data_IF_742394417205
#
_entry.id   IF_742394417205
#
_cell.length_a   1.000
_cell.length_b   1.000
_cell.length_c   1.000
_cell.angle_alpha   90.00
_cell.angle_beta   90.00
_cell.angle_gamma   90.00
#
_symmetry.space_group_name_H-M   'P 1'
#
loop_
_entity.id
_entity.type
_entity.pdbx_description
1 polymer ?
#
# COMPACT_ATOMS: atom_id res chain seq x y z
N UNK A 1 18.86 44.11 35.91
CA UNK A 1 19.24 43.87 34.77
C UNK A 1 20.20 42.63 35.03
N UNK A 2 19.80 41.42 33.53
CA UNK A 2 19.51 41.32 32.81
C UNK A 2 18.37 40.50 32.30
N UNK A 3 17.63 40.52 31.61
CA UNK A 3 16.55 39.69 31.00
C UNK A 3 17.46 39.10 29.13
N UNK A 4 17.76 37.99 29.16
CA UNK A 4 17.38 37.60 27.91
C UNK A 4 16.86 36.56 27.60
N UNK A 5 15.87 37.12 26.82
CA UNK A 5 14.80 36.14 25.84
C UNK A 5 15.47 35.52 25.08
N UNK A 6 15.03 34.15 24.92
CA UNK A 6 15.20 33.23 23.88
C UNK A 6 14.43 32.82 22.79
N UNK A 7 13.81 33.25 21.91
CA UNK A 7 13.31 33.39 20.63
C UNK A 7 12.74 31.61 20.12
N UNK A 8 11.76 31.38 20.58
CA UNK A 8 11.10 30.04 19.61
C UNK A 8 10.62 30.42 18.45
N UNK A 9 11.44 30.29 17.34
CA UNK A 9 11.08 30.38 16.16
C UNK A 9 9.97 29.33 15.77
N UNK A 10 9.15 30.11 16.07
CA UNK A 10 7.58 29.58 15.24
C UNK A 10 7.64 30.22 14.04
N UNK A 11 7.90 28.83 12.82
CA UNK A 11 7.80 29.11 11.43
C UNK A 11 6.15 28.96 10.88
N UNK A 12 5.35 29.66 10.60
CA UNK A 12 4.36 29.04 10.42
C UNK A 12 3.91 28.76 9.14
N UNK A 13 3.22 27.55 9.04
CA UNK A 13 2.73 27.51 7.78
C UNK A 13 2.22 28.79 7.10
N UNK A 14 2.76 28.90 5.98
CA UNK A 14 2.47 29.39 4.81
C UNK A 14 1.35 28.79 4.27
N UNK A 15 0.44 29.13 4.20
CA UNK A 15 -1.14 28.48 4.06
C UNK A 15 -1.41 29.50 2.44
N UNK A 16 -0.58 29.39 1.48
CA UNK A 16 -1.19 29.16 -0.05
C UNK A 16 -2.02 29.21 -0.37
N UNK A 17 -3.24 30.09 0.12
CA UNK A 17 -4.51 30.19 -0.63
C UNK A 17 -4.66 30.99 -1.42
N UNK A 18 -4.24 30.22 -2.85
CA UNK A 18 -4.10 30.25 -4.15
C UNK A 18 -5.53 30.83 -4.43
N UNK A 19 -6.93 31.09 -4.20
CA UNK A 19 -7.98 31.43 -4.57
C UNK A 19 -7.81 31.66 -6.09
N UNK A 20 -7.99 30.30 -7.05
CA UNK A 20 -8.43 30.28 -8.05
C UNK A 20 -9.91 30.67 -8.42
N UNK A 21 -9.70 32.08 -8.52
CA UNK A 21 -11.11 32.77 -9.45
C UNK A 21 -11.85 31.20 -10.31
N UNK A 22 -12.42 30.94 -10.33
CA UNK A 22 -13.26 29.92 -11.20
C UNK A 22 -13.56 30.93 -12.25
N UNK A 23 -12.86 31.57 -13.40
CA UNK A 23 -13.64 32.62 -14.50
C UNK A 23 -14.09 31.15 -15.24
N UNK A 24 -15.21 30.75 -15.38
CA UNK A 24 -15.98 29.70 -16.18
C UNK A 24 -16.01 29.87 -17.61
N UNK A 25 -14.55 30.04 -18.69
CA UNK A 25 -14.05 29.95 -19.46
C UNK A 25 -14.37 28.60 -19.87
N UNK A 26 -14.71 28.66 -21.31
CA UNK A 26 -15.21 27.26 -21.76
C UNK A 26 -14.13 26.43 -21.82
N UNK A 27 -14.05 25.24 -21.33
CA UNK A 27 -13.04 24.21 -21.02
C UNK A 27 -12.31 23.88 -22.36
N UNK A 28 -11.07 23.63 -22.31
CA UNK A 28 -10.45 23.71 -23.55
C UNK A 28 -10.36 21.81 -23.85
N UNK A 29 -10.19 21.53 -25.42
CA UNK A 29 -10.21 20.37 -25.06
C UNK A 29 -9.43 18.90 -24.42
N UNK A 30 -8.02 19.82 -24.36
CA UNK A 30 -7.74 18.40 -23.05
C UNK A 30 -8.10 18.36 -21.43
N UNK A 31 -8.95 19.47 -21.72
CA UNK A 31 -9.75 19.41 -20.23
C UNK A 31 -11.01 18.75 -20.28
N UNK A 32 -11.89 18.87 -21.68
CA UNK A 32 -12.81 17.78 -21.92
C UNK A 32 -12.74 16.78 -21.76
N UNK A 33 -11.44 16.03 -22.76
CA UNK A 33 -10.84 15.08 -22.71
C UNK A 33 -10.59 14.82 -21.48
N UNK A 34 -10.09 15.16 -20.61
CA UNK A 34 -9.44 14.36 -19.65
C UNK A 34 -11.02 14.43 -18.17
N UNK A 35 -11.83 15.45 -18.52
CA UNK A 35 -12.95 15.18 -17.54
C UNK A 35 -13.93 14.26 -18.64
N UNK A 36 -13.73 13.89 -18.99
CA UNK A 36 -14.68 12.50 -19.96
C UNK A 36 -14.01 10.83 -19.45
N UNK A 37 -12.46 10.92 -19.86
CA UNK A 37 -12.18 9.90 -18.46
C UNK A 37 -12.18 9.85 -17.41
N UNK A 38 -11.83 10.85 -16.30
CA UNK A 38 -12.17 11.00 -15.18
C UNK A 38 -13.64 10.59 -14.84
N UNK A 39 -14.65 11.02 -15.71
CA UNK A 39 -16.23 10.56 -15.62
C UNK A 39 -16.65 8.95 -15.76
N UNK A 40 -15.56 8.22 -16.86
CA UNK A 40 -15.51 6.88 -16.76
C UNK A 40 -14.99 6.26 -15.65
N UNK A 41 -13.60 6.54 -15.36
CA UNK A 41 -12.74 6.34 -14.16
C UNK A 41 -13.83 6.28 -12.93
N UNK A 42 -14.39 7.20 -12.29
CA UNK A 42 -14.87 7.39 -11.06
C UNK A 42 -16.41 7.64 -11.37
N UNK A 43 -16.82 7.14 -12.04
CA UNK A 43 -18.68 6.51 -12.20
C UNK A 43 -19.23 7.73 -11.90
N UNK A 44 -18.56 8.83 -12.15
CA UNK A 44 -19.82 10.10 -12.15
C UNK A 44 -20.41 10.26 -13.03
N UNK A 45 -20.62 9.53 -14.01
CA UNK A 45 -21.44 9.25 -15.48
C UNK A 45 -21.25 8.12 -16.02
N UNK A 46 -23.00 7.85 -16.33
CA UNK A 46 -23.11 6.43 -16.95
C UNK A 46 -22.46 6.36 -18.27
N UNK A 47 -21.77 5.32 -19.16
CA UNK A 47 -21.21 5.70 -20.50
C UNK A 47 -22.37 5.38 -21.46
N UNK A 48 -23.72 5.67 -21.19
CA UNK A 48 -25.14 6.42 -22.12
C UNK A 48 -24.98 8.07 -21.56
N UNK A 49 -24.89 8.51 -20.40
CA UNK A 49 -24.74 9.87 -20.44
C UNK A 49 -23.64 10.56 -21.01
N UNK A 50 -22.32 9.85 -21.12
CA UNK A 50 -21.10 10.17 -21.99
C UNK A 50 -21.48 10.33 -23.18
N UNK A 51 -22.47 9.34 -23.73
CA UNK A 51 -22.21 9.55 -25.01
C UNK A 51 -23.68 10.24 -25.39
N UNK A 52 -24.38 10.61 -24.61
CA UNK A 52 -25.28 11.92 -24.97
C UNK A 52 -24.81 12.96 -25.10
N UNK A 53 -23.47 13.24 -23.85
CA UNK A 53 -22.72 14.45 -24.05
C UNK A 53 -21.18 14.36 -25.33
N UNK A 54 -21.45 13.30 -25.97
CA UNK A 54 -20.35 12.80 -27.16
C UNK A 54 -20.98 13.67 -28.50
N UNK A 55 -19.14 13.70 -28.87
CA UNK A 55 -19.95 14.44 -30.63
C UNK A 55 -20.39 12.54 -31.54
N UNK A 56 -21.26 11.81 -31.07
CA UNK A 56 -21.38 10.86 -31.29
C UNK A 56 -22.78 11.59 -32.54
N UNK A 57 -22.32 10.73 -33.62
CA UNK A 57 -23.76 10.71 -34.86
C UNK A 57 -24.91 10.48 -34.28
N UNK A 58 -25.68 11.49 -34.46
CA UNK A 58 -27.68 10.84 -34.09
C UNK A 58 -28.02 9.89 -35.39
N UNK A 59 -26.94 9.84 -36.20
CA UNK A 59 -27.39 8.64 -37.25
C UNK A 59 -26.60 7.12 -36.83
N UNK A 60 -26.25 6.97 -35.38
CA UNK A 60 -25.54 5.64 -35.31
C UNK A 60 -26.84 5.06 -34.62
N UNK A 61 -26.93 4.21 -35.60
CA UNK A 61 -28.31 3.12 -34.72
C UNK A 61 -27.36 2.31 -33.47
N UNK A 62 -29.16 1.45 -33.06
CA UNK A 62 -28.94 1.03 -31.70
C UNK A 62 -28.02 0.18 -31.41
N UNK A 63 -27.56 -0.78 -32.34
CA UNK A 63 -26.51 -1.69 -31.66
C UNK A 63 -25.85 -1.42 -31.76
N UNK A 64 -25.03 0.03 -32.76
CA UNK A 64 -23.40 0.16 -32.41
C UNK A 64 -23.38 1.09 -31.69
N UNK A 65 -24.43 2.01 -31.22
CA UNK A 65 -24.45 3.09 -29.70
C UNK A 65 -24.18 1.70 -28.32
N UNK A 66 -25.13 0.90 -28.37
CA UNK A 66 -24.65 -0.46 -27.51
C UNK A 66 -23.16 -0.72 -27.69
N UNK A 67 -22.89 -1.05 -28.24
CA UNK A 67 -21.32 -1.67 -28.66
C UNK A 67 -20.37 -0.52 -27.96
N UNK A 68 -20.49 0.85 -28.73
CA UNK A 68 -19.50 1.95 -27.90
C UNK A 68 -20.03 1.66 -26.60
N UNK A 69 -21.04 2.35 -25.78
CA UNK A 69 -21.15 2.05 -24.71
C UNK A 69 -20.80 1.07 -23.99
N UNK A 70 -20.69 -0.05 -24.11
CA UNK A 70 -19.88 -1.35 -23.77
C UNK A 70 -18.54 -1.14 -23.50
N UNK A 71 -18.15 -0.21 -24.70
CA UNK A 71 -16.45 -0.16 -24.58
C UNK A 71 -16.46 0.75 -24.05
N UNK A 72 -16.88 1.84 -23.39
CA UNK A 72 -16.41 2.58 -22.78
C UNK A 72 -16.99 2.34 -21.27
N UNK A 73 -17.33 1.44 -20.86
CA UNK A 73 -17.57 0.70 -19.63
C UNK A 73 -16.53 0.04 -19.26
N UNK A 74 -15.98 -0.97 -20.39
CA UNK A 74 -14.76 -1.66 -19.77
C UNK A 74 -13.78 -0.57 -20.25
N UNK A 75 -13.79 0.32 -20.53
CA UNK A 75 -12.74 1.04 -20.23
C UNK A 75 -12.08 2.06 -18.92
N UNK A 76 -13.80 2.19 -18.45
CA UNK A 76 -13.87 2.77 -17.06
C UNK A 76 -13.70 1.50 -16.62
N UNK A 77 -13.94 0.54 -16.39
CA UNK A 77 -13.55 -0.26 -15.92
C UNK A 77 -12.07 -0.63 -15.63
N UNK A 78 -11.00 -0.56 -16.52
CA UNK A 78 -9.93 -1.10 -16.87
C UNK A 78 -8.90 0.50 -16.21
N UNK A 79 -9.39 1.57 -16.49
CA UNK A 79 -8.97 2.67 -15.59
C UNK A 79 -9.20 2.44 -14.09
N UNK A 80 -10.56 2.31 -13.59
CA UNK A 80 -10.50 1.59 -12.09
C UNK A 80 -9.52 0.76 -11.35
N UNK A 81 -9.40 -0.65 -12.19
CA UNK A 81 -9.02 -1.42 -11.81
C UNK A 81 -7.04 -1.36 -11.36
N UNK A 82 -6.63 -0.55 -12.69
CA UNK A 82 -5.21 -0.37 -12.55
C UNK A 82 -5.21 1.16 -11.74
N UNK A 83 -6.01 1.85 -11.24
CA UNK A 83 -5.80 3.09 -10.10
C UNK A 83 -5.09 4.14 -11.09
N UNK A 84 -5.52 4.48 -12.28
CA UNK A 84 -4.62 5.19 -12.96
C UNK A 84 -4.71 6.96 -12.48
N UNK A 85 -3.71 7.21 -12.73
CA UNK A 85 -4.14 8.48 -12.12
C UNK A 85 -3.50 9.47 -13.56
N UNK A 86 -4.35 10.38 -14.07
CA UNK A 86 -4.67 10.87 -15.64
C UNK A 86 -4.61 12.30 -15.65
N UNK A 87 -2.79 12.72 -16.87
CA UNK A 87 -3.09 13.67 -17.22
C UNK A 87 -2.99 13.95 -19.00
N UNK A 88 -3.29 15.34 -19.09
CA UNK A 88 -3.34 15.61 -20.39
C UNK A 88 -1.71 15.15 -20.67
N UNK A 89 -1.30 15.08 -21.79
CA UNK A 89 0.17 15.17 -22.11
C UNK A 89 0.64 15.82 -23.36
N UNK A 90 -0.78 15.87 -24.32
CA UNK A 90 -0.18 16.45 -25.77
C UNK A 90 -1.67 16.89 -26.51
N UNK A 91 -1.93 17.85 -26.67
CA UNK A 91 -2.94 18.56 -27.92
C UNK A 91 -2.63 19.21 -29.30
N UNK A 92 -3.27 18.31 -30.26
CA UNK A 92 -3.32 18.67 -31.49
C UNK A 92 -4.55 19.49 -32.00
N UNK A 93 -4.64 20.92 -31.81
CA UNK A 93 -5.83 21.12 -32.94
C UNK A 93 -5.69 21.64 -34.41
N UNK A 94 -6.98 21.23 -35.05
CA UNK A 94 -7.35 21.39 -36.51
C UNK A 94 -8.85 21.98 -36.82
N UNK A 95 -8.68 23.77 -36.50
CA UNK A 95 -9.75 23.94 -36.65
C UNK A 95 -11.33 23.76 -35.79
N UNK A 96 -11.99 23.18 -35.83
CA UNK A 96 -12.96 22.63 -35.08
C UNK A 96 -12.90 21.13 -34.65
N UNK A 97 -11.58 20.39 -34.98
CA UNK A 97 -11.06 19.18 -34.47
C UNK A 97 -10.42 19.59 -33.51
N UNK A 98 -10.02 18.63 -32.62
CA UNK A 98 -9.35 18.76 -31.75
C UNK A 98 -8.79 16.99 -31.44
N UNK A 99 -7.11 16.87 -30.82
CA UNK A 99 -6.51 15.32 -30.92
C UNK A 99 -5.77 15.58 -29.65
N UNK A 100 -6.13 14.76 -28.39
CA UNK A 100 -5.58 14.76 -27.16
C UNK A 100 -5.13 13.43 -26.77
N UNK A 101 -4.09 13.40 -26.16
CA UNK A 101 -3.04 12.02 -25.73
C UNK A 101 -3.20 12.55 -23.97
N UNK A 102 -3.90 11.55 -23.63
CA UNK A 102 -3.76 11.32 -22.20
C UNK A 102 -2.90 10.41 -21.47
N UNK A 103 -1.77 10.65 -20.41
CA UNK A 103 -0.89 9.68 -20.15
C UNK A 103 -1.76 9.12 -18.62
N UNK A 104 -1.56 8.06 -18.59
CA UNK A 104 -1.84 7.10 -17.40
C UNK A 104 -0.65 6.49 -16.71
N UNK A 105 -0.85 7.07 -15.04
CA UNK A 105 0.19 6.67 -14.53
C UNK A 105 -0.82 5.61 -13.27
N UNK A 106 -0.09 4.20 -13.14
CA UNK A 106 -0.76 3.64 -11.95
C UNK A 106 -0.41 4.00 -10.73
N UNK A 107 -1.17 4.25 -9.67
CA UNK A 107 -1.12 4.55 -8.45
C UNK A 107 -0.38 3.21 -7.47
N UNK A 108 -0.74 2.40 -8.69
CA UNK A 108 -0.30 0.89 -7.79
C UNK A 108 0.73 0.33 -8.65
N UNK A 109 1.45 0.66 -9.38
CA UNK A 109 2.62 0.14 -10.13
C UNK A 109 3.06 1.29 -10.91
N UNK A 110 3.97 2.02 -10.37
CA UNK A 110 4.86 3.01 -10.92
C UNK A 110 5.17 2.68 -12.70
N UNK A 111 5.62 1.24 -12.83
CA UNK A 111 6.06 0.88 -13.93
C UNK A 111 4.61 0.46 -14.98
N UNK A 112 3.76 0.43 -14.17
CA UNK A 112 2.22 0.39 -14.95
C UNK A 112 1.73 1.24 -15.89
N UNK A 113 2.28 1.60 -16.77
CA UNK A 113 1.59 2.98 -17.41
C UNK A 113 1.25 2.88 -19.21
N UNK A 114 -0.01 4.26 -19.48
CA UNK A 114 -0.64 3.80 -20.33
C UNK A 114 -0.85 5.15 -20.88
N UNK A 115 -1.54 5.33 -22.79
CA UNK A 115 -1.19 6.54 -23.25
C UNK A 115 -2.89 6.39 -24.16
N UNK A 116 -3.35 7.19 -23.49
CA UNK A 116 -5.06 7.53 -24.60
C UNK A 116 -5.10 8.49 -25.68
N UNK A 117 -5.58 8.09 -26.64
CA UNK A 117 -5.78 8.99 -27.52
C UNK A 117 -7.14 9.52 -27.73
N UNK A 118 -7.86 10.66 -27.96
CA UNK A 118 -9.37 11.10 -28.12
C UNK A 118 -9.47 12.01 -28.69
N UNK A 119 -10.12 11.91 -29.36
CA UNK A 119 -10.69 12.88 -30.76
C UNK A 119 -11.67 13.67 -29.92
N UNK A 120 -11.68 15.27 -30.39
CA UNK A 120 -12.91 15.90 -29.72
C UNK A 120 -13.25 16.88 -31.03
N UNK A 121 -14.20 17.50 -30.91
CA UNK A 121 -15.15 18.63 -31.82
C UNK A 121 -15.51 19.39 -31.18
N UNK A 122 -15.11 21.03 -31.70
CA UNK A 122 -16.25 22.02 -30.83
C UNK A 122 -17.55 21.62 -31.52
N UNK A 123 -18.18 22.33 -30.75
CA UNK A 123 -19.16 22.57 -30.71
C UNK A 123 -20.45 23.89 -30.58
N UNK A 124 -19.10 25.04 -30.34
CA UNK A 124 -19.10 26.49 -30.45
C UNK A 124 -19.79 26.80 -28.86
N UNK A 125 -20.97 27.32 -28.60
CA UNK A 125 -21.57 27.58 -27.50
C UNK A 125 -21.15 26.66 -26.57
N UNK A 126 -21.74 25.33 -26.66
CA UNK A 126 -21.50 24.21 -26.16
C UNK A 126 -20.36 23.17 -25.38
N UNK A 127 -19.27 23.92 -26.20
CA UNK A 127 -17.59 23.61 -26.09
C UNK A 127 -17.26 22.53 -27.08
N UNK A 128 -16.04 22.05 -26.58
CA UNK A 128 -15.57 20.79 -26.83
C UNK A 128 -16.14 19.24 -26.34
N UNK A 129 -16.76 18.55 -27.12
CA UNK A 129 -17.01 17.37 -26.95
C UNK A 129 -16.20 16.22 -27.65
N UNK A 130 -15.98 15.19 -26.78
CA UNK A 130 -15.33 13.91 -27.22
C UNK A 130 -16.38 13.07 -27.95
N UNK A 131 -15.12 12.43 -29.15
CA UNK A 131 -15.62 11.30 -30.06
C UNK A 131 -15.50 10.01 -29.20
N UNK A 132 -16.63 9.32 -29.02
CA UNK A 132 -16.49 8.60 -27.58
C UNK A 132 -16.06 6.90 -28.29
N UNK A 133 -15.46 7.24 -29.60
CA UNK A 133 -14.55 6.35 -29.73
C UNK A 133 -12.86 6.79 -29.36
N UNK A 134 -12.00 6.13 -28.57
CA UNK A 134 -10.92 6.37 -27.97
C UNK A 134 -9.66 5.78 -29.85
N UNK A 135 -8.85 7.18 -29.70
CA UNK A 135 -8.02 7.11 -30.52
C UNK A 135 -8.90 7.47 -32.39
N UNK A 136 -10.17 7.72 -32.52
CA UNK A 136 -10.68 7.77 -33.49
C UNK A 136 -11.77 8.67 -33.40
N UNK A 137 -12.11 9.22 -34.95
CA UNK A 137 -13.29 9.88 -35.12
C UNK A 137 -14.71 9.37 -35.52
N UNK A 138 -14.39 8.04 -35.50
CA UNK A 138 -15.85 7.01 -35.85
C UNK A 138 -17.10 7.08 -35.40
N UNK A 139 -17.68 7.49 -36.26
CA UNK A 139 -19.24 7.41 -35.79
C UNK A 139 -19.42 9.06 -35.27
N UNK A 140 -18.64 9.82 -35.49
CA UNK A 140 -18.79 11.43 -35.48
C UNK A 140 -19.53 11.65 -36.71
N UNK A 141 -20.67 13.19 -36.23
CA UNK A 141 -21.39 13.53 -37.40
C UNK A 141 -20.26 14.60 -38.19
N UNK A 142 -19.58 14.22 -39.19
CA UNK A 142 -18.59 14.89 -39.72
C UNK A 142 -19.25 15.73 -40.87
N UNK A 143 -20.68 15.14 -41.46
CA UNK A 143 -21.42 15.26 -42.77
C UNK A 143 -20.60 14.65 -43.79
N UNK A 144 -21.13 15.42 -44.99
CA UNK A 144 -20.54 14.79 -46.33
C UNK A 144 -19.63 15.73 -46.70
N UNK A 145 -18.77 16.05 -46.17
CA UNK A 145 -17.43 17.00 -46.06
C UNK A 145 -16.04 16.25 -46.38
N UNK A 146 -15.68 15.47 -47.58
CA UNK A 146 -14.20 15.29 -47.77
C UNK A 146 -13.02 16.03 -47.19
N UNK A 147 -13.03 17.21 -46.62
CA UNK A 147 -11.94 18.35 -46.19
C UNK A 147 -11.85 17.73 -44.69
N UNK A 148 -12.84 17.68 -43.95
CA UNK A 148 -13.56 17.36 -42.28
C UNK A 148 -12.98 15.94 -42.11
N UNK A 149 -13.41 15.16 -43.02
CA UNK A 149 -12.79 14.06 -42.94
C UNK A 149 -11.46 14.10 -42.99
N UNK A 150 -10.71 14.18 -44.30
CA UNK A 150 -9.02 14.09 -44.03
C UNK A 150 -7.96 14.84 -43.06
N UNK A 151 -9.35 16.03 -42.68
CA UNK A 151 -8.53 16.37 -41.54
C UNK A 151 -8.70 15.60 -40.19
N UNK A 152 -10.00 14.81 -40.06
CA UNK A 152 -9.85 14.09 -38.94
C UNK A 152 -9.18 12.58 -38.83
N UNK A 153 -8.88 12.28 -40.49
CA UNK A 153 -8.12 10.93 -40.53
C UNK A 153 -6.43 11.50 -40.43
N UNK A 154 -6.13 13.04 -40.23
CA UNK A 154 -4.84 13.12 -40.12
C UNK A 154 -4.65 13.21 -38.61
N UNK A 155 -6.00 13.60 -37.92
CA UNK A 155 -5.46 13.78 -36.47
C UNK A 155 -5.56 12.06 -36.13
N UNK A 156 -6.07 11.68 -36.55
CA UNK A 156 -6.54 9.78 -35.48
C UNK A 156 -4.64 9.37 -36.77
N UNK A 157 -4.02 9.59 -37.02
CA UNK A 157 -2.99 9.23 -37.65
C UNK A 157 -1.68 9.65 -36.64
N UNK A 158 -2.00 11.40 -36.73
CA UNK A 158 -1.23 11.63 -35.26
C UNK A 158 -1.32 11.10 -33.85
N UNK A 159 -2.47 10.93 -33.66
CA UNK A 159 -2.86 10.36 -32.47
C UNK A 159 -1.97 9.01 -32.04
N UNK A 160 -2.32 7.87 -33.28
CA UNK A 160 -1.46 6.56 -33.30
C UNK A 160 -0.24 6.71 -33.06
N UNK A 161 0.40 7.91 -33.72
CA UNK A 161 2.05 8.07 -33.73
C UNK A 161 2.59 8.55 -32.20
N UNK A 162 1.40 9.99 -31.91
CA UNK A 162 2.20 10.34 -30.68
C UNK A 162 1.67 9.48 -29.40
N UNK A 163 1.00 8.49 -29.19
CA UNK A 163 0.75 7.49 -28.61
C UNK A 163 1.92 6.56 -28.22
N UNK A 164 2.44 5.97 -29.22
CA UNK A 164 3.80 5.14 -28.96
C UNK A 164 4.83 5.96 -28.88
N UNK A 165 5.03 7.31 -29.07
CA UNK A 165 6.20 8.00 -28.83
C UNK A 165 5.91 8.46 -27.38
N UNK A 166 4.95 8.77 -26.78
CA UNK A 166 4.60 9.21 -25.40
C UNK A 166 4.76 7.94 -24.83
N UNK A 167 3.95 6.83 -25.08
CA UNK A 167 4.12 5.65 -24.36
C UNK A 167 5.51 5.34 -23.89
N UNK A 168 6.81 5.68 -24.75
CA UNK A 168 8.14 4.97 -24.59
C UNK A 168 8.73 5.87 -23.60
N UNK A 169 8.39 7.34 -23.54
CA UNK A 169 8.92 8.66 -22.76
C UNK A 169 8.08 8.50 -21.70
N UNK A 170 7.00 8.20 -21.43
CA UNK A 170 6.52 7.72 -20.54
C UNK A 170 6.71 6.74 -19.52
N UNK A 171 7.49 5.37 -19.81
CA UNK A 171 7.90 4.25 -19.37
C UNK A 171 9.25 4.77 -19.12
N UNK A 172 9.74 5.83 -20.09
CA UNK A 172 11.58 6.08 -19.52
C UNK A 172 11.62 7.29 -18.08
N UNK A 173 10.35 8.26 -18.48
CA UNK A 173 10.01 8.93 -17.10
C UNK A 173 9.64 8.42 -15.97
N UNK A 174 8.99 7.36 -15.43
CA UNK A 174 8.42 6.66 -14.58
C UNK A 174 9.62 6.21 -14.17
N UNK A 175 10.21 5.74 -14.72
CA UNK A 175 11.48 4.96 -14.39
C UNK A 175 12.58 5.40 -14.45
N UNK A 176 12.95 6.90 -14.62
CA UNK A 176 13.90 7.58 -13.80
C UNK A 176 13.73 8.03 -13.08
N UNK A 177 12.83 8.46 -12.55
CA UNK A 177 11.78 8.88 -11.01
C UNK A 177 11.90 8.23 -10.26
N UNK A 178 11.45 6.51 -10.78
CA UNK A 178 11.70 5.43 -9.57
C UNK A 178 13.21 5.40 -9.19
N UNK A 179 14.08 5.12 -10.29
CA UNK A 179 15.89 5.33 -9.73
C UNK A 179 16.37 6.44 -9.17
N UNK A 180 15.74 7.65 -9.38
CA UNK A 180 16.04 8.78 -8.43
C UNK A 180 15.84 8.48 -7.20
N UNK A 181 14.06 7.85 -6.94
CA UNK A 181 13.81 7.77 -5.68
C UNK A 181 14.68 6.25 -4.64
N UNK A 182 15.19 6.06 -5.50
CA UNK A 182 16.18 4.60 -5.08
C UNK A 182 17.25 4.91 -4.46
N UNK A 183 18.21 6.06 -5.54
CA UNK A 183 19.31 6.52 -5.00
C UNK A 183 19.38 7.45 -3.72
N UNK A 184 17.98 8.20 -3.86
CA UNK A 184 17.75 9.13 -2.34
C UNK A 184 17.66 7.98 -1.24
N UNK A 185 16.91 6.83 -1.30
CA UNK A 185 16.91 5.74 -0.65
C UNK A 185 17.94 5.11 -0.09
N UNK A 186 18.83 5.24 -1.04
CA UNK A 186 20.15 3.74 -0.65
C UNK A 186 20.70 4.41 0.28
N UNK A 187 21.11 5.21 0.90
CA UNK A 187 22.58 5.68 1.89
C UNK A 187 21.54 5.54 3.26
N UNK A 188 20.77 5.64 3.60
CA UNK A 188 19.85 5.30 4.62
C UNK A 188 19.74 3.51 4.84
N UNK A 189 19.07 2.91 3.60
CA UNK A 189 18.82 1.61 3.36
C UNK A 189 20.36 0.77 4.01
N UNK A 190 20.94 1.05 2.70
CA UNK A 190 21.98 0.38 3.73
C UNK A 190 22.70 0.22 4.54
N UNK A 191 22.91 1.47 5.34
CA UNK A 191 22.95 2.15 6.48
C UNK A 191 22.74 1.00 7.71
N UNK A 192 21.34 1.01 7.42
CA UNK A 192 20.33 0.04 8.15
C UNK A 192 21.04 -1.56 8.04
N UNK A 193 20.93 -1.87 6.98
CA UNK A 193 21.67 -3.12 6.25
C UNK A 193 23.04 -4.01 6.88
N UNK A 194 23.66 -3.80 8.05
CA UNK A 194 25.49 -3.98 8.00
C UNK A 194 25.29 -5.81 7.95
N UNK A 195 24.36 -6.12 8.68
CA UNK A 195 24.19 -7.50 8.55
C UNK A 195 23.15 -8.23 8.12
N UNK A 196 23.04 -9.75 7.88
CA UNK A 196 22.02 -10.20 7.31
C UNK A 196 20.39 -10.15 8.11
N UNK A 197 20.68 -10.33 9.90
CA UNK A 197 19.11 -9.56 10.91
C UNK A 197 19.16 -8.54 10.32
N UNK A 198 19.97 -7.80 10.24
CA UNK A 198 19.54 -6.23 9.87
C UNK A 198 18.84 -5.51 8.82
N UNK A 199 19.57 -6.59 7.68
CA UNK A 199 19.16 -6.24 6.27
C UNK A 199 17.41 -6.82 6.12
N UNK A 200 17.45 -7.90 6.91
CA UNK A 200 15.75 -8.57 7.12
C UNK A 200 14.34 -7.34 8.08
N UNK A 201 15.88 -7.16 8.90
CA UNK A 201 14.61 -6.03 10.04
C UNK A 201 14.44 -4.83 8.65
N UNK A 202 15.17 -3.66 8.14
CA UNK A 202 14.99 -2.74 7.57
C UNK A 202 14.40 -2.91 6.20
N UNK A 203 14.19 -3.90 5.93
CA UNK A 203 13.28 -4.61 4.76
C UNK A 203 12.10 -5.02 5.52
N UNK A 204 11.58 -5.62 6.39
CA UNK A 204 10.19 -5.49 6.90
C UNK A 204 9.72 -4.26 7.51
N UNK A 205 10.78 -3.16 7.68
CA UNK A 205 10.37 -1.47 8.11
C UNK A 205 10.07 -0.84 6.80
N UNK A 206 10.98 -1.19 6.12
CA UNK A 206 10.24 -0.28 4.66
C UNK A 206 9.19 -0.58 3.92
N UNK A 207 8.92 -2.47 4.40
CA UNK A 207 7.52 -2.80 3.67
C UNK A 207 6.17 -2.14 4.60
N UNK A 208 6.17 -2.54 6.07
CA UNK A 208 5.25 -1.98 6.78
C UNK A 208 5.10 -0.21 6.49
N UNK A 209 6.05 0.65 6.25
CA UNK A 209 5.87 2.21 5.48
C UNK A 209 5.47 2.44 4.26
N UNK A 210 5.44 0.89 3.23
CA UNK A 210 4.65 0.97 2.07
C UNK A 210 6.53 2.01 0.85
N UNK A 211 7.30 1.53 1.80
CA UNK A 211 8.31 2.77 0.90
C UNK A 211 9.13 1.54 -0.02
N UNK A 212 8.37 1.30 -1.01
CA UNK A 212 8.69 0.81 -2.55
C UNK A 212 10.07 1.10 -2.38
N UNK A 213 11.10 2.54 -3.01
CA UNK A 213 12.18 2.50 -3.20
C UNK A 213 13.11 2.11 -2.48
N UNK A 214 13.06 1.93 -0.90
CA UNK A 214 13.84 1.60 0.03
C UNK A 214 13.96 -0.05 0.05
N UNK A 215 12.51 -0.53 -0.12
CA UNK A 215 12.48 -1.94 -0.01
C UNK A 215 13.53 -2.55 -1.25
N UNK A 216 13.35 -1.67 -2.56
CA UNK A 216 13.97 -2.55 -3.89
C UNK A 216 15.41 -2.11 -3.77
N UNK A 217 15.88 -0.82 -3.27
CA UNK A 217 17.51 -1.04 -2.67
C UNK A 217 18.08 -2.47 -2.19
N UNK A 218 16.96 -2.59 -0.67
CA UNK A 218 17.33 -3.78 -0.04
C UNK A 218 17.02 -5.42 -0.68
N UNK A 219 16.48 -5.48 -1.25
CA UNK A 219 16.55 -6.85 -2.07
C UNK A 219 17.82 -6.75 -3.22
N UNK A 220 18.37 -5.76 -3.39
CA UNK A 220 20.07 -5.70 -4.66
C UNK A 220 19.42 -5.55 -5.72
N UNK A 221 18.34 -5.47 -6.15
CA UNK A 221 17.77 -5.50 -7.24
C UNK A 221 17.82 -4.07 -8.02
N UNK A 222 18.29 -3.09 -9.38
CA UNK A 222 17.97 -1.93 -9.82
C UNK A 222 19.08 -1.80 -10.61
N UNK A 223 20.57 -2.57 -9.52
CA UNK A 223 21.93 -2.03 -10.76
C UNK A 223 21.22 -2.61 -12.01
N UNK A 224 21.88 -1.85 -13.27
CA UNK A 224 21.91 -1.62 -14.63
C UNK A 224 20.55 -1.53 -15.24
N UNK A 225 20.42 -2.55 -16.15
CA UNK A 225 19.57 -2.50 -17.42
C UNK A 225 18.20 -3.37 -16.45
N UNK A 226 16.94 -2.83 -16.63
CA UNK A 226 15.84 -3.62 -16.15
C UNK A 226 15.13 -4.50 -16.77
N UNK A 227 16.01 -5.74 -16.74
CA UNK A 227 15.21 -6.66 -17.39
C UNK A 227 13.65 -7.28 -17.34
N UNK A 228 13.12 -7.78 -17.71
CA UNK A 228 11.90 -8.44 -17.65
C UNK A 228 11.42 -9.04 -16.40
N UNK A 229 11.85 -9.84 -16.41
CA UNK A 229 12.35 -10.24 -15.08
C UNK A 229 12.48 -9.15 -13.30
N UNK A 230 13.10 -8.12 -13.52
CA UNK A 230 13.11 -7.36 -12.58
C UNK A 230 12.04 -6.33 -12.86
N UNK A 231 10.80 -6.24 -13.74
CA UNK A 231 10.13 -5.10 -14.01
C UNK A 231 8.78 -5.93 -12.95
N UNK A 232 8.89 -7.70 -13.51
CA UNK A 232 7.94 -8.49 -12.88
C UNK A 232 8.22 -8.77 -11.64
N UNK A 233 8.93 -8.68 -10.79
CA UNK A 233 9.91 -8.54 -9.38
C UNK A 233 9.13 -7.29 -8.53
N UNK A 234 9.62 -6.03 -9.45
CA UNK A 234 9.23 -4.37 -8.76
C UNK A 234 7.34 -4.42 -9.04
N UNK A 235 6.51 -5.18 -9.85
CA UNK A 235 5.58 -5.26 -9.63
C UNK A 235 5.15 -5.95 -8.69
N UNK A 236 5.57 -7.20 -8.00
CA UNK A 236 4.89 -8.07 -7.41
C UNK A 236 5.45 -7.39 -5.96
N UNK A 237 6.64 -6.67 -5.60
CA UNK A 237 7.00 -5.81 -4.62
C UNK A 237 5.49 -4.63 -4.16
N UNK A 238 5.41 -3.97 -5.24
CA UNK A 238 4.30 -2.69 -5.36
C UNK A 238 2.79 -3.20 -5.11
N UNK A 239 2.50 -3.89 -5.64
CA UNK A 239 1.51 -4.57 -5.05
C UNK A 239 1.07 -5.50 -3.82
N UNK A 240 2.31 -6.26 -3.41
CA UNK A 240 2.15 -6.20 -2.08
C UNK A 240 2.36 -5.89 -1.48
N UNK A 241 2.98 -4.52 -1.42
CA UNK A 241 3.15 -2.90 -0.16
C UNK A 241 1.86 -3.03 0.11
N UNK A 242 1.31 -2.66 -1.29
CA UNK A 242 -0.71 -2.35 -0.91
C UNK A 242 -1.12 -3.17 -0.57
N UNK A 243 -0.95 -4.27 -0.32
CA UNK A 243 -2.21 -5.20 0.33
C UNK A 243 -2.81 -6.21 -1.09
N UNK A 244 -2.55 -5.65 -2.33
CA UNK A 244 -2.92 -5.83 -3.46
C UNK A 244 -3.17 -7.39 -4.17
N UNK A 245 -2.25 -8.28 -3.37
CA UNK A 245 -1.44 -9.72 -3.54
C UNK A 245 -2.74 -10.33 -3.70
N UNK A 246 -3.10 -11.34 -4.59
CA UNK A 246 -4.28 -12.13 -4.84
C UNK A 246 -4.31 -13.14 -3.66
N UNK A 247 -2.87 -13.42 -3.06
CA UNK A 247 -2.64 -14.70 -1.54
C UNK A 247 -3.40 -13.86 -0.28
N UNK A 248 -3.05 -12.35 -0.26
CA UNK A 248 -3.09 -11.76 1.02
C UNK A 248 -2.03 -12.06 1.59
N UNK A 249 -0.57 -13.14 1.31
CA UNK A 249 0.99 -13.45 2.07
C UNK A 249 1.71 -12.38 2.25
N UNK A 250 1.45 -11.11 1.84
CA UNK A 250 2.50 -9.83 1.81
C UNK A 250 1.39 -8.93 3.21
N UNK A 251 0.71 -9.61 3.73
CA UNK A 251 0.23 -8.45 5.34
C UNK A 251 0.95 -9.13 6.20
N UNK A 252 1.97 -10.30 6.17
CA UNK A 252 3.13 -10.44 7.33
C UNK A 252 4.00 -9.23 7.36
N UNK A 253 4.11 -8.43 6.71
CA UNK A 253 5.26 -7.29 6.22
C UNK A 253 4.57 -6.35 6.56
N UNK A 254 3.43 -6.04 5.82
CA UNK A 254 2.64 -4.83 5.39
C UNK A 254 2.06 -4.67 7.01
N UNK A 255 1.06 -5.38 7.34
CA UNK A 255 0.27 -5.02 8.69
C UNK A 255 0.94 -4.77 9.96
N UNK A 256 -0.16 -3.10 10.33
CA UNK A 256 0.68 -2.56 11.58
C UNK A 256 -0.07 -3.26 12.91
N UNK A 257 -0.93 -4.18 12.65
CA UNK A 257 -1.54 -4.92 13.82
C UNK A 257 -0.62 -6.31 14.25
N UNK A 258 0.38 -6.73 13.66
CA UNK A 258 1.27 -7.67 13.71
C UNK A 258 2.69 -7.08 14.54
N UNK A 259 3.35 -8.58 15.40
CA UNK A 259 4.68 -8.34 15.90
C UNK A 259 5.55 -9.32 15.14
N UNK A 260 6.49 -8.57 14.72
CA UNK A 260 7.98 -9.23 13.97
C UNK A 260 9.39 -9.06 14.84
N UNK A 261 9.38 -10.38 14.53
CA UNK A 261 10.70 -10.82 15.21
C UNK A 261 12.13 -11.21 14.35
N UNK A 262 13.04 -10.89 14.54
CA UNK A 262 14.01 -12.05 13.42
C UNK A 262 14.84 -12.58 14.04
N UNK A 263 14.71 -13.57 13.59
CA UNK A 263 15.84 -14.61 14.28
C UNK A 263 16.91 -15.28 13.39
N UNK A 264 18.09 -14.93 13.21
CA UNK A 264 18.82 -15.67 12.55
C UNK A 264 19.69 -16.96 13.23
N UNK A 265 19.50 -18.07 13.05
CA UNK A 265 20.52 -19.17 13.58
C UNK A 265 21.96 -19.44 13.00
N UNK A 266 22.77 -19.62 13.85
CA UNK A 266 24.29 -19.84 13.83
C UNK A 266 24.39 -20.89 12.83
N UNK A 267 24.78 -20.75 11.82
CA UNK A 267 24.60 -21.26 10.73
C UNK A 267 24.48 -20.62 8.91
N UNK A 268 25.65 -19.90 8.36
CA UNK A 268 26.16 -19.32 7.07
C UNK A 268 27.17 -19.45 6.75
N UNK A 269 27.55 -20.08 6.06
CA UNK A 269 28.79 -19.17 5.31
C UNK A 269 29.41 -17.81 5.11
N UNK A 270 30.56 -17.65 5.21
CA UNK A 270 30.67 -15.48 4.48
C UNK A 270 30.04 -15.46 3.22
N UNK A 271 29.03 -16.23 2.34
CA UNK A 271 28.34 -16.19 0.99
C UNK A 271 27.10 -15.95 1.30
N UNK A 272 26.92 -17.26 2.17
CA UNK A 272 25.02 -17.14 2.55
C UNK A 272 24.48 -16.80 3.90
N UNK A 273 23.46 -16.49 3.89
CA UNK A 273 22.87 -16.93 5.24
C UNK A 273 20.87 -16.78 5.40
N UNK A 274 20.82 -17.59 6.32
CA UNK A 274 19.50 -18.05 6.50
C UNK A 274 18.53 -16.74 7.07
N UNK A 275 17.67 -16.41 6.91
CA UNK A 275 17.67 -15.63 8.61
C UNK A 275 15.59 -15.72 8.41
N UNK A 276 15.27 -16.15 9.67
CA UNK A 276 13.98 -16.37 9.65
C UNK A 276 13.10 -15.20 10.25
N UNK A 277 11.89 -14.56 10.08
CA UNK A 277 10.95 -13.50 10.35
C UNK A 277 9.78 -13.98 11.03
N UNK A 278 9.55 -14.19 12.32
CA UNK A 278 8.73 -14.53 13.21
C UNK A 278 7.54 -13.82 13.13
N UNK A 279 6.13 -14.05 13.00
CA UNK A 279 5.11 -12.98 12.79
C UNK A 279 4.30 -13.67 13.62
N UNK A 280 3.41 -12.45 14.93
CA UNK A 280 2.63 -12.93 15.58
C UNK A 280 1.34 -11.76 15.22
N UNK A 281 0.47 -12.97 14.99
CA UNK A 281 -0.69 -12.30 14.64
C UNK A 281 -1.69 -12.48 15.55
N UNK A 282 -2.28 -11.35 16.71
CA UNK A 282 -3.44 -11.41 17.85
C UNK A 282 -4.57 -12.19 17.37
N UNK A 283 -4.82 -12.34 15.97
CA UNK A 283 -5.98 -12.79 15.53
C UNK A 283 -6.50 -14.53 16.33
N UNK A 284 -7.34 -14.94 16.97
CA UNK A 284 -7.48 -16.05 17.95
C UNK A 284 -7.42 -17.12 16.94
N UNK A 285 -6.39 -18.33 17.56
CA UNK A 285 -6.64 -19.76 16.49
C UNK A 285 -5.30 -19.07 14.94
N UNK A 286 -4.37 -18.20 15.60
CA UNK A 286 -2.90 -18.01 14.53
C UNK A 286 -2.21 -18.53 15.44
N UNK A 287 -1.44 -19.59 14.56
CA UNK A 287 -0.20 -19.59 15.38
C UNK A 287 0.81 -18.55 15.07
N UNK A 288 1.66 -18.26 15.56
CA UNK A 288 3.16 -17.88 14.64
C UNK A 288 3.49 -18.36 13.63
N UNK A 289 3.50 -17.01 12.53
CA UNK A 289 3.68 -17.67 11.27
C UNK A 289 5.43 -17.04 11.37
N UNK A 290 5.97 -17.82 10.07
CA UNK A 290 7.41 -18.37 9.99
C UNK A 290 7.79 -18.15 8.07
N UNK A 291 8.35 -16.78 7.82
CA UNK A 291 9.44 -16.48 6.64
C UNK A 291 10.44 -16.65 6.59
N UNK A 292 10.97 -17.36 5.97
CA UNK A 292 12.45 -17.89 5.82
C UNK A 292 12.57 -16.58 4.68
N UNK A 293 14.12 -15.80 4.70
CA UNK A 293 15.13 -15.54 3.99
C UNK A 293 16.00 -16.06 3.56
N UNK A 294 16.22 -15.97 2.02
CA UNK A 294 17.43 -16.38 1.54
C UNK A 294 18.39 -15.15 1.54
N UNK A 295 19.71 -15.11 1.62
CA UNK A 295 20.47 -14.08 1.80
C UNK A 295 21.66 -14.47 1.04
N UNK A 296 22.16 -13.59 -0.10
CA UNK A 296 23.23 -13.65 -0.51
C UNK A 296 24.27 -12.90 -0.35
N UNK A 297 25.28 -12.74 -0.47
CA UNK A 297 27.08 -11.53 -0.18
C UNK A 297 27.05 -11.32 -1.94
N UNK A 298 27.06 -10.24 -2.59
CA UNK A 298 26.82 -10.04 -3.79
C UNK A 298 27.76 -8.64 -3.66
N UNK A 299 28.55 -8.46 -4.47
CA UNK A 299 28.90 -6.98 -4.92
C UNK A 299 29.81 -6.11 -3.40
N UNK A 300 29.67 -7.00 -2.43
CA UNK A 300 30.54 -6.39 -0.90
C UNK A 300 29.07 -6.12 -0.23
N UNK A 301 28.01 -6.56 -0.44
CA UNK A 301 26.97 -6.27 0.32
C UNK A 301 25.94 -7.52 0.49
N UNK A 302 25.43 -7.58 1.58
CA UNK A 302 24.15 -8.41 1.46
C UNK A 302 23.02 -8.47 0.67
N UNK A 303 22.38 -9.10 0.17
CA UNK A 303 20.86 -9.13 -0.41
C UNK A 303 20.16 -9.42 -0.22
N UNK A 304 18.52 -9.74 -0.35
CA UNK A 304 17.66 -10.50 -0.10
C UNK A 304 16.88 -11.31 -1.27
N UNK A 305 17.17 -12.77 -1.34
CA UNK A 305 16.32 -13.11 -2.55
C UNK A 305 15.03 -13.24 -1.59
N UNK A 306 13.99 -12.65 -2.61
CA UNK A 306 12.20 -12.72 -2.25
C UNK A 306 11.78 -13.90 -2.25
N UNK A 307 11.21 -14.36 -0.76
CA UNK A 307 10.94 -15.68 -0.16
C UNK A 307 9.89 -16.14 -1.18
N UNK A 308 9.55 -17.01 -2.20
CA UNK A 308 9.01 -17.68 -2.97
C UNK A 308 7.22 -17.50 -2.40
N UNK A 309 6.40 -17.32 -1.42
CA UNK A 309 5.40 -16.92 -0.56
C UNK A 309 5.12 -15.57 -1.02
N UNK A 310 6.27 -14.63 -1.15
CA UNK A 310 5.56 -13.39 -1.17
C UNK A 310 6.33 -12.97 -3.09
N UNK A 311 7.05 -13.61 -3.50
CA UNK A 311 7.13 -13.43 -4.98
C UNK A 311 6.22 -14.94 -5.70
N UNK A 312 5.78 -14.98 -5.42
CA UNK A 312 4.27 -15.85 -5.87
C UNK A 312 3.04 -15.57 -5.30
N UNK A 313 2.88 -14.58 -4.53
CA UNK A 313 1.61 -14.22 -4.31
C UNK A 313 0.18 -13.44 -5.14
N UNK A 314 1.10 -13.65 -6.03
CA UNK A 314 0.09 -13.14 -7.28
C UNK A 314 -0.46 -14.25 -8.40
N UNK A 315 0.29 -15.45 -8.00
CA UNK A 315 0.49 -16.59 -8.80
C UNK A 315 -0.99 -17.54 -8.43
N UNK A 316 -1.21 -18.25 -9.41
CA UNK A 316 -2.93 -18.90 -9.39
C UNK A 316 -2.30 -20.18 -7.90
N UNK A 317 -3.21 -20.30 -7.34
CA UNK A 317 -3.19 -21.30 -5.72
C UNK A 317 -2.56 -22.35 -5.60
N UNK A 318 -2.59 -22.90 -6.52
CA UNK A 318 -1.47 -24.27 -6.47
C UNK A 318 -0.15 -24.27 -7.14
N UNK A 319 0.17 -22.85 -7.82
CA UNK A 319 1.41 -22.46 -8.05
C UNK A 319 1.61 -21.72 -6.24
N UNK A 320 1.64 -21.16 -6.06
CA UNK A 320 1.54 -20.48 -4.68
C UNK A 320 1.61 -21.59 -3.47
N UNK A 321 0.98 -22.45 -3.21
CA UNK A 321 0.90 -23.41 -2.46
C UNK A 321 1.82 -24.67 -2.58
N UNK A 322 2.44 -24.74 -3.77
CA UNK A 322 3.57 -25.58 -3.86
C UNK A 322 4.89 -25.09 -3.76
N UNK A 323 4.87 -23.73 -3.86
CA UNK A 323 5.87 -23.29 -3.53
C UNK A 323 6.26 -22.84 -1.77
N UNK A 324 5.28 -22.58 -1.66
CA UNK A 324 5.15 -22.52 0.36
C UNK A 324 5.81 -23.80 0.61
N UNK A 325 5.14 -25.22 0.37
CA UNK A 325 5.16 -26.48 0.61
C UNK A 325 6.87 -27.06 0.43
N UNK A 326 7.42 -26.13 -0.79
CA UNK A 326 8.87 -26.58 -1.21
C UNK A 326 9.65 -26.14 0.14
N UNK A 327 9.50 -24.53 0.40
CA UNK A 327 10.09 -24.09 1.28
C UNK A 327 9.91 -24.12 2.89
N UNK A 328 9.49 -25.08 3.29
CA UNK A 328 8.70 -25.57 4.45
C UNK A 328 9.75 -26.59 4.90
N UNK A 329 10.47 -26.43 6.27
CA UNK A 329 10.46 -27.75 7.18
C UNK A 329 9.97 -27.88 8.53
N UNK A 330 9.02 -28.84 8.37
CA UNK A 330 7.79 -28.85 9.23
C UNK A 330 8.49 -28.93 10.88
N UNK A 331 9.36 -29.72 10.51
CA UNK A 331 10.20 -29.23 12.21
C UNK A 331 11.05 -28.72 12.67
N UNK A 332 11.58 -28.13 12.23
CA UNK A 332 12.45 -26.96 12.25
C UNK A 332 11.89 -25.50 12.16
N UNK A 333 10.73 -25.58 11.72
CA UNK A 333 9.77 -24.21 11.34
C UNK A 333 9.32 -23.91 12.58
N UNK A 334 8.46 -25.94 13.44
CA UNK A 334 7.92 -25.44 14.71
C UNK A 334 8.86 -25.05 15.75
N UNK A 335 10.18 -25.46 15.87
CA UNK A 335 11.13 -25.28 16.82
C UNK A 335 11.20 -23.80 16.71
N UNK A 336 11.84 -23.20 15.31
CA UNK A 336 11.47 -21.92 15.24
C UNK A 336 10.34 -21.01 15.96
N UNK A 337 9.44 -21.26 15.33
CA UNK A 337 7.88 -20.74 16.16
C UNK A 337 7.73 -20.69 17.08
N UNK A 338 8.39 -21.74 18.13
CA UNK A 338 8.46 -21.80 19.56
C UNK A 338 9.08 -20.68 20.34
N UNK A 339 10.45 -19.98 19.64
CA UNK A 339 11.35 -19.32 19.92
C UNK A 339 10.97 -18.17 20.10
N UNK A 340 9.72 -17.59 19.77
CA UNK A 340 9.14 -16.31 19.43
C UNK A 340 9.00 -15.47 20.48
N UNK A 341 8.42 -16.18 21.69
CA UNK A 341 8.72 -15.20 22.97
C UNK A 341 9.84 -15.05 23.34
N UNK A 342 10.89 -16.05 23.61
CA UNK A 342 12.34 -15.89 24.05
C UNK A 342 13.08 -14.57 23.12
N UNK A 343 13.06 -14.64 21.89
CA UNK A 343 13.66 -13.64 20.59
C UNK A 343 12.53 -12.30 21.42
N UNK A 344 11.61 -12.34 21.28
CA UNK A 344 11.02 -11.06 21.64
C UNK A 344 11.37 -10.43 23.03
N UNK A 345 11.64 -10.91 23.52
CA UNK A 345 12.29 -10.68 25.15
C UNK A 345 13.74 -10.40 25.32
N UNK A 346 14.44 -11.08 24.59
CA UNK A 346 15.59 -10.64 24.25
C UNK A 346 15.84 -9.54 23.45
N UNK A 347 15.06 -9.28 22.27
CA UNK A 347 15.38 -7.63 21.74
C UNK A 347 14.27 -6.45 21.99
N UNK A 348 13.37 -6.85 23.15
CA UNK A 348 12.65 -5.83 23.48
C UNK A 348 12.50 -5.66 25.28
N UNK A 349 13.23 -4.82 25.57
CA UNK A 349 13.14 -4.27 27.12
C UNK A 349 12.40 -4.49 27.80
N UNK A 350 11.73 -5.25 29.22
CA UNK A 350 9.91 -5.25 29.65
C UNK A 350 9.87 -3.46 29.95
N UNK A 351 8.51 -3.20 29.79
CA UNK A 351 7.82 -2.47 30.59
C UNK A 351 7.17 -2.78 32.06
N UNK A 352 8.34 -2.22 33.13
CA UNK A 352 7.87 -1.89 34.34
C UNK A 352 7.50 -0.76 34.55
N UNK A 353 6.48 -0.97 35.67
CA UNK A 353 6.09 0.36 37.04
C UNK A 353 6.43 0.19 37.97
N UNK A 354 6.58 1.37 38.96
CA UNK A 354 6.86 1.03 40.14
C UNK A 354 5.71 0.43 40.98
N UNK A 355 4.24 0.37 40.79
CA UNK A 355 2.71 0.35 40.87
C UNK A 355 2.05 -0.17 40.21
N UNK A 356 0.80 -1.05 40.76
CA UNK A 356 -0.32 -1.66 39.15
C UNK A 356 -0.84 -0.51 39.02
N UNK A 357 -1.02 0.61 39.80
CA UNK A 357 -2.10 1.86 39.35
C UNK A 357 -0.97 2.34 38.25
N UNK A 358 0.03 2.85 38.21
CA UNK A 358 1.12 3.20 37.06
C UNK A 358 1.19 2.40 35.98
N UNK A 359 1.43 0.97 35.89
CA UNK A 359 0.87 -0.32 34.89
C UNK A 359 -0.28 -0.18 34.59
N UNK A 360 -1.28 0.40 34.95
CA UNK A 360 -3.01 0.25 34.40
C UNK A 360 -3.06 1.70 33.30
N UNK A 361 -2.27 3.07 33.75
CA UNK A 361 -2.14 4.33 32.88
C UNK A 361 -1.32 3.81 31.87
N UNK A 362 -0.06 3.18 32.36
CA UNK A 362 1.14 3.10 30.78
C UNK A 362 -0.07 1.90 29.74
N UNK A 363 -0.55 1.03 30.41
CA UNK A 363 -1.38 -0.14 29.33
C UNK A 363 -2.85 0.53 28.91
N UNK A 364 -3.57 2.01 29.46
CA UNK A 364 -4.44 2.67 28.85
C UNK A 364 -3.80 3.33 27.47
N UNK A 365 -2.72 4.17 27.73
CA UNK A 365 -2.09 4.34 26.80
C UNK A 365 -1.71 4.38 25.98
N UNK A 366 -0.98 2.69 26.01
CA UNK A 366 -0.04 1.75 24.98
C UNK A 366 -1.46 0.96 23.99
N UNK A 367 -2.74 0.66 25.05
CA UNK A 367 -4.24 0.60 24.14
C UNK A 367 -4.67 1.90 22.63
N UNK A 368 -4.41 2.76 23.33
CA UNK A 368 -4.86 4.00 23.22
C UNK A 368 -4.10 4.21 21.81
N UNK A 369 -3.05 4.24 22.17
CA UNK A 369 -1.84 5.11 21.09
C UNK A 369 -0.35 4.25 20.72
N UNK A 370 -0.21 3.35 21.21
CA UNK A 370 0.92 2.38 21.51
C UNK A 370 0.60 1.21 20.26
N UNK A 371 1.52 0.47 19.89
CA UNK A 371 1.31 -0.50 18.99
C UNK A 371 1.13 -1.94 19.76
N UNK A 372 1.07 -3.38 19.35
CA UNK A 372 1.15 -4.69 19.85
C UNK A 372 2.32 -4.82 20.24
N UNK A 373 3.07 -4.81 19.87
CA UNK A 373 4.75 -5.10 20.00
C UNK A 373 5.54 -4.21 21.42
N UNK A 374 4.54 -2.87 21.75
CA UNK A 374 4.85 -1.95 23.13
C UNK A 374 3.81 -2.85 24.23
N UNK A 375 2.44 -3.24 23.54
CA UNK A 375 1.66 -3.70 24.64
C UNK A 375 2.18 -5.26 24.92
N UNK A 376 2.95 -6.31 24.56
CA UNK A 376 3.68 -7.22 24.48
C UNK A 376 4.80 -7.20 25.36
N UNK A 377 5.47 -5.84 25.67
CA UNK A 377 6.33 -5.58 26.45
C UNK A 377 6.23 -5.76 27.92
N UNK A 378 4.43 -5.68 27.89
CA UNK A 378 3.54 -6.27 29.70
C UNK A 378 3.82 -7.92 29.90
N UNK A 379 4.11 -8.26 28.88
CA UNK A 379 4.24 -10.00 29.39
C UNK A 379 5.32 -10.33 29.96
N UNK A 380 6.41 -9.76 30.04
CA UNK A 380 7.74 -10.23 30.99
C UNK A 380 6.87 -11.14 32.22
N UNK A 381 8.41 -12.51 32.51
CA UNK A 381 7.70 -12.89 33.52
C UNK A 381 8.43 -13.63 34.16
N UNK A 382 8.55 -14.34 35.44
CA UNK A 382 9.06 -14.66 35.71
C UNK A 382 10.00 -15.62 35.38
N UNK A 383 11.21 -16.06 35.49
CA UNK A 383 12.23 -17.11 34.77
C UNK A 383 11.69 -18.85 34.98
N UNK A 384 11.04 -18.98 36.57
CA UNK A 384 10.54 -20.32 36.64
C UNK A 384 9.37 -20.74 36.01
N UNK A 385 8.82 -19.80 34.92
CA UNK A 385 7.24 -20.12 34.17
C UNK A 385 7.97 -21.41 32.98
N UNK A 386 7.16 -22.31 32.63
CA UNK A 386 7.24 -23.13 31.69
C UNK A 386 7.27 -22.47 30.32
N UNK A 387 7.55 -22.69 29.15
CA UNK A 387 7.08 -22.69 27.98
C UNK A 387 5.59 -22.40 27.30
N UNK A 388 4.99 -23.67 27.76
CA UNK A 388 3.57 -23.39 27.15
C UNK A 388 3.03 -22.08 27.99
N UNK A 389 3.63 -21.96 29.57
CA UNK A 389 2.78 -20.22 30.39
C UNK A 389 3.45 -19.79 29.58
N UNK A 390 4.57 -19.48 29.24
CA UNK A 390 4.75 -17.89 28.60
C UNK A 390 4.27 -17.48 26.90
N UNK A 391 3.95 -18.52 25.90
CA UNK A 391 3.34 -18.48 25.28
C UNK A 391 1.49 -18.65 25.58
N UNK A 392 1.54 -18.92 26.64
CA UNK A 392 -0.36 -18.94 26.72
C UNK A 392 -0.62 -17.43 27.54
N UNK A 393 0.43 -16.20 27.77
CA UNK A 393 0.76 -15.12 27.95
C UNK A 393 0.50 -14.29 26.83
N UNK A 394 1.08 -14.53 26.25
CA UNK A 394 1.26 -13.52 24.75
C UNK A 394 -0.54 -13.77 24.02
N UNK A 395 -0.38 -14.94 23.55
CA UNK A 395 -1.80 -15.34 23.36
C UNK A 395 -2.86 -14.58 24.14
N UNK A 396 -2.85 -14.56 25.42
CA UNK A 396 -3.77 -13.93 26.09
C UNK A 396 -3.85 -11.96 25.73
N UNK A 397 -2.74 -11.56 25.45
CA UNK A 397 -2.55 -10.26 25.62
C UNK A 397 -2.76 -9.85 23.83
N UNK A 398 -2.38 -10.63 22.91
CA UNK A 398 -2.83 -10.63 21.62
C UNK A 398 -4.31 -10.87 21.56
N UNK A 399 -5.31 -11.46 22.40
CA UNK A 399 -6.28 -11.67 22.56
C UNK A 399 -7.20 -10.59 23.37
N UNK A 400 -6.61 -10.16 24.06
CA UNK A 400 -6.94 -8.42 24.96
C UNK A 400 -6.85 -7.47 24.01
N UNK A 401 -5.16 -7.13 23.41
CA UNK A 401 -5.88 -6.58 21.68
C UNK A 401 -6.74 -6.34 21.28
N UNK A 402 -6.46 -7.40 20.74
CA UNK A 402 -8.02 -7.70 19.74
C UNK A 402 -9.53 -7.07 20.29
N UNK A 403 -9.76 -7.51 21.23
CA UNK A 403 -11.31 -7.25 22.29
C UNK A 403 -11.26 -5.87 22.37
N UNK A 404 -9.97 -5.20 23.04
CA UNK A 404 -9.76 -3.64 22.72
C UNK A 404 -10.01 -3.00 21.40
N UNK A 405 -9.42 -3.76 20.08
CA UNK A 405 -9.80 -3.06 18.72
C UNK A 405 -10.70 -3.59 17.79
N UNK A 406 -11.38 -4.37 18.01
CA UNK A 406 -12.28 -5.04 17.58
C UNK A 406 -13.32 -4.24 17.50
N UNK A 407 -13.87 -3.60 16.58
CA UNK A 407 -13.97 -3.80 14.93
C UNK A 407 -13.05 -2.65 14.53
N UNK A 408 -12.52 -2.26 13.33
CA UNK A 408 -12.59 -1.80 12.78
C UNK A 408 -13.65 -0.80 12.00
N UNK A 409 -14.81 -1.00 12.10
CA UNK A 409 -16.36 -0.18 12.21
C UNK A 409 -16.68 0.21 13.60
N UNK A 410 -16.40 -0.19 14.81
CA UNK A 410 -16.48 0.06 15.90
C UNK A 410 -15.52 0.73 16.61
N UNK A 411 -15.06 2.19 16.68
CA UNK A 411 -13.84 2.45 17.42
C UNK A 411 -14.82 2.35 18.98
N UNK A 412 -13.85 0.97 19.87
CA UNK A 412 -14.42 1.01 21.16
C UNK A 412 -13.02 1.93 22.06
N UNK A 413 -14.04 3.09 22.40
CA UNK A 413 -13.94 4.25 23.19
C UNK A 413 -13.23 3.67 24.81
N UNK A 414 -12.54 2.14 24.76
CA UNK A 414 -12.57 1.37 26.08
C UNK A 414 -11.30 1.94 26.95
N UNK A 415 -12.09 1.88 28.20
CA UNK A 415 -11.46 3.39 29.08
C UNK A 415 -11.24 1.69 30.26
N UNK A 416 -10.03 2.46 30.99
CA UNK A 416 -10.14 2.13 32.59
C UNK A 416 -11.18 2.47 33.65
N UNK A 417 -11.56 1.79 33.94
CA UNK A 417 -12.53 2.20 35.23
C UNK A 417 -12.52 1.76 36.28
N UNK A 418 -11.20 0.93 36.83
CA UNK A 418 -10.67 0.45 37.90
C UNK A 418 -10.18 -0.46 38.01
N UNK A 419 -8.60 -0.28 39.33
CA UNK A 419 -7.72 -1.07 39.67
C UNK A 419 -7.64 -1.98 40.36
N UNK A 420 -8.00 -3.14 40.80
CA UNK A 420 -8.66 -4.20 41.80
C UNK A 420 -7.02 -4.37 42.48
N UNK A 421 -6.34 -4.05 43.62
CA UNK A 421 -5.14 -4.49 43.83
C UNK A 421 -5.60 -5.75 45.20
N UNK A 422 -5.10 -7.07 44.97
CA UNK A 422 -4.45 -8.16 46.06
C UNK A 422 -3.27 -8.38 46.35
N UNK A 423 -2.53 -8.19 47.73
CA UNK A 423 -1.72 -9.06 47.45
C UNK A 423 -0.49 -8.30 46.55
N UNK A 424 0.30 -9.42 45.72
CA UNK A 424 0.74 -9.34 44.71
C UNK A 424 0.09 -9.12 42.91
N UNK A 425 -1.20 -9.39 43.09
CA UNK A 425 -1.94 -9.36 42.04
C UNK A 425 -2.92 -8.26 41.87
N UNK A 426 -3.27 -7.81 40.65
CA UNK A 426 -3.54 -6.40 39.90
C UNK A 426 -4.55 -7.27 39.08
N UNK A 427 -6.15 -6.58 39.31
CA UNK A 427 -7.23 -6.65 37.91
C UNK A 427 -7.28 -5.45 37.55
N UNK A 428 -7.24 -4.95 36.18
CA UNK A 428 -7.45 -3.96 35.78
C UNK A 428 -8.62 -4.16 34.74
N UNK A 429 -9.76 -3.29 35.48
CA UNK A 429 -10.85 -3.21 34.64
C UNK A 429 -11.18 -2.37 33.79
N UNK A 430 -11.20 -3.34 32.54
CA UNK A 430 -11.25 -2.30 31.13
C UNK A 430 -12.42 -2.38 30.86
N UNK A 431 -13.46 -1.20 30.72
CA UNK A 431 -14.96 -0.95 29.83
C UNK A 431 -14.72 -0.93 28.51
N UNK A 432 -15.21 -1.62 27.20
CA UNK A 432 -15.31 -2.02 26.32
C UNK A 432 -16.65 -1.76 25.95
N UNK A 433 -17.08 -0.51 25.15
CA UNK A 433 -17.83 0.31 24.50
C UNK A 433 -18.24 -0.61 22.67
N UNK A 434 -18.60 -1.36 22.54
CA UNK A 434 -19.38 -2.02 21.40
C UNK A 434 -20.35 -0.90 20.36
N UNK A 435 -19.99 -0.37 19.46
CA UNK A 435 -20.56 0.56 18.87
C UNK A 435 -21.12 -0.63 17.45
N UNK A 436 -21.32 -1.74 17.25
CA UNK A 436 -21.60 -2.54 16.24
C UNK A 436 -22.53 -3.20 17.41
N UNK A 437 -23.30 -3.81 18.39
CA UNK A 437 -24.00 -3.94 19.45
C UNK A 437 -24.74 -2.98 20.01
N UNK A 438 -26.10 -2.28 20.13
CA UNK A 438 -27.06 -1.64 20.45
C UNK A 438 -26.12 -1.93 22.20
N UNK A 439 -26.21 -1.39 22.73
CA UNK A 439 -25.44 -1.22 24.24
C UNK A 439 -25.31 -2.83 25.25
N UNK A 440 -24.30 -3.27 24.57
CA UNK A 440 -23.26 -5.04 25.26
C UNK A 440 -21.99 -3.35 25.51
N UNK A 441 -22.07 -3.54 27.27
CA UNK A 441 -21.13 -3.16 28.25
C UNK A 441 -20.55 -4.19 28.38
N UNK A 442 -19.11 -4.63 28.29
CA UNK A 442 -18.31 -5.54 27.91
C UNK A 442 -17.22 -5.54 29.34
N UNK A 443 -17.38 -5.62 30.53
CA UNK A 443 -16.08 -5.45 31.80
C UNK A 443 -15.07 -6.68 31.23
N UNK A 444 -13.98 -6.19 30.59
CA UNK A 444 -12.86 -7.40 30.39
C UNK A 444 -11.86 -7.21 31.49
N UNK A 445 -11.67 -7.91 32.74
CA UNK A 445 -10.52 -7.91 33.22
C UNK A 445 -9.32 -8.34 32.65
N UNK A 446 -8.05 -7.91 32.88
CA UNK A 446 -6.26 -7.73 32.64
C UNK A 446 -6.09 -7.99 33.74
N UNK A 447 -5.33 -8.67 34.06
CA UNK A 447 -4.64 -10.14 35.24
C UNK A 447 -2.99 -9.41 34.81
N UNK A 448 -2.67 -8.49 35.87
CA UNK A 448 -1.32 -8.45 36.31
C UNK A 448 -0.74 -9.12 37.22
N UNK A 449 0.80 -9.41 37.55
CA UNK A 449 1.53 -10.05 38.48
C UNK A 449 2.71 -9.61 38.80
N UNK A 450 2.56 -9.13 40.18
CA UNK A 450 3.53 -8.39 40.32
C UNK A 450 4.48 -9.21 40.68
N UNK A 451 6.00 -8.80 40.30
CA UNK A 451 7.56 -9.92 40.60
C UNK A 451 8.16 -8.56 41.05
N UNK A 452 9.31 -9.14 42.01
CA UNK A 452 10.58 -8.55 42.96
C UNK A 452 11.15 -7.93 42.29
N UNK A 453 11.03 -7.37 40.97
CA UNK A 453 11.53 -6.20 40.55
C UNK A 453 10.64 -5.14 39.67
N UNK A 454 9.74 -5.06 40.32
CA UNK A 454 8.19 -3.94 39.90
C UNK A 454 7.06 -4.94 39.29
#
# INVERSE_FOLDING_TARGET
MKRSAWFVRLVPPIAFLLGAGFASGAAGPGEAALNFMMGLRDEQSTPNELLEGSVLSRHTGAIRRSAISQRLALLGRYLRNNRYDLKVSSEKRDGDLAAVTINAVSSQDPLEVDVFGLGLRDRGADGWAVAPVPGSFDNVDLGFDHALEQRADALELWMGRERLVRLRALEDEVLEDLRTRMDEAEPAALEAAVSPRQLVKAFSEACQKGDLPAAMVLLGQFEGDLSEEKRRLQRVVSLGLQGLDSRGYWHFLTRSDVVRVVVQEEGGDDLDAEVSLLVFDPRRGRPVSLIRFVLLYVGKRWTIELPSGLRLSNESRETFRRALLRDQNYDEDDALRNKFEEEFEAQNAPLRTATIKAAAEEIEKVLRKGSLGDFLRFAHRNPELSEPERRAAYRYLGAFWNQFHQEAKAASDGSLLDVIEHEDAGALIFQIVSTAQDKHLELNPLILMRDKQG
#
